data_IF_814095204530
#
_entry.id   IF_814095204530
#
_cell.length_a   1.000
_cell.length_b   1.000
_cell.length_c   1.000
_cell.angle_alpha   90.00
_cell.angle_beta   90.00
_cell.angle_gamma   90.00
#
_symmetry.space_group_name_H-M   'P 1'
#
loop_
_entity.id
_entity.type
_entity.pdbx_description
1 polymer ?
#
# COMPACT_ATOMS: atom_id res chain seq x y z
N UNK A 1 19.33 -15.13 4.80
CA UNK A 1 18.74 -16.48 4.60
C UNK A 1 19.73 -17.40 5.07
N UNK A 2 21.22 -17.86 4.71
CA UNK A 2 22.01 -18.54 5.88
C UNK A 2 22.02 -18.04 7.40
N UNK A 3 21.69 -17.51 8.44
CA UNK A 3 21.91 -17.08 9.91
C UNK A 3 20.53 -18.05 10.19
N UNK A 4 19.47 -17.96 9.68
CA UNK A 4 18.29 -17.90 10.07
C UNK A 4 17.82 -19.76 9.71
N UNK A 5 18.66 -20.35 8.91
CA UNK A 5 18.66 -21.56 9.39
C UNK A 5 19.28 -22.39 9.89
N UNK A 6 20.61 -21.43 10.21
CA UNK A 6 21.09 -21.59 11.94
C UNK A 6 20.81 -21.71 12.77
N UNK A 7 19.42 -20.54 12.89
CA UNK A 7 18.71 -20.87 14.13
C UNK A 7 17.51 -21.69 13.90
N UNK A 8 17.41 -22.54 13.23
CA UNK A 8 16.47 -23.58 13.02
C UNK A 8 15.07 -22.78 12.82
N UNK A 9 15.39 -21.81 11.31
CA UNK A 9 14.48 -21.58 10.73
C UNK A 9 13.84 -22.20 9.31
N UNK A 10 13.33 -23.39 9.53
CA UNK A 10 13.33 -23.85 8.14
C UNK A 10 11.84 -22.82 6.85
N UNK A 11 11.13 -22.93 7.16
CA UNK A 11 10.45 -21.75 6.85
C UNK A 11 10.66 -20.26 6.24
N UNK A 12 10.28 -20.04 5.30
CA UNK A 12 10.55 -18.31 5.18
C UNK A 12 9.38 -17.86 4.21
N UNK A 13 8.38 -17.02 5.02
CA UNK A 13 7.66 -16.01 3.93
C UNK A 13 8.50 -14.64 3.35
N UNK A 14 7.88 -14.64 2.10
CA UNK A 14 8.35 -13.68 1.93
C UNK A 14 7.08 -12.59 1.30
N UNK A 15 6.92 -11.33 0.98
CA UNK A 15 6.32 -10.71 0.26
C UNK A 15 6.26 -10.63 -1.01
N UNK A 16 5.21 -10.75 -1.87
CA UNK A 16 5.71 -10.81 -3.38
C UNK A 16 5.40 -9.34 -3.76
N UNK A 17 6.57 -8.67 -3.61
CA UNK A 17 7.21 -7.08 -3.96
C UNK A 17 7.41 -7.59 -5.61
N UNK A 18 7.17 -6.28 -6.50
CA UNK A 18 7.57 -5.98 -7.75
C UNK A 18 9.00 -5.80 -7.72
N UNK A 19 9.48 -6.32 -9.03
CA UNK A 19 10.99 -6.33 -9.12
C UNK A 19 11.48 -5.17 -8.75
N UNK A 20 11.17 -4.41 -8.63
CA UNK A 20 11.47 -2.81 -8.42
C UNK A 20 11.00 -2.26 -6.42
N UNK A 21 12.28 -2.39 -5.59
CA UNK A 21 11.66 -2.26 -4.61
C UNK A 21 12.88 -0.90 -4.07
N UNK A 22 12.40 0.16 -4.30
CA UNK A 22 12.88 1.69 -4.99
C UNK A 22 13.73 1.66 -5.92
N UNK A 23 15.19 1.40 -5.31
CA UNK A 23 16.38 1.13 -6.22
C UNK A 23 17.15 -0.33 -6.33
N UNK A 24 16.32 -1.18 -4.95
CA UNK A 24 17.18 -2.42 -4.88
C UNK A 24 16.78 -3.38 -6.20
N UNK A 25 17.35 -4.75 -6.71
CA UNK A 25 16.50 -5.49 -7.49
C UNK A 25 17.07 -6.65 -7.15
N UNK A 26 15.87 -7.47 -7.00
CA UNK A 26 15.73 -8.57 -6.41
C UNK A 26 16.54 -9.65 -7.39
N UNK A 27 16.97 -10.71 -6.76
CA UNK A 27 18.24 -11.43 -7.41
C UNK A 27 17.08 -12.30 -8.51
N UNK A 28 17.61 -12.13 -10.22
CA UNK A 28 16.39 -12.96 -11.07
C UNK A 28 16.02 -14.39 -10.76
N UNK A 29 16.98 -15.13 -9.97
CA UNK A 29 17.24 -16.30 -9.50
C UNK A 29 15.71 -16.88 -8.49
N UNK A 30 16.25 -16.09 -7.34
CA UNK A 30 15.25 -15.70 -6.63
C UNK A 30 13.68 -15.33 -6.84
N UNK A 31 13.89 -14.07 -7.92
CA UNK A 31 12.42 -13.44 -8.31
C UNK A 31 11.60 -14.81 -9.46
N UNK A 32 12.92 -15.59 -9.83
CA UNK A 32 12.16 -17.10 -10.65
C UNK A 32 11.71 -17.85 -10.02
N UNK A 33 11.77 -18.52 -8.36
CA UNK A 33 11.95 -19.07 -7.68
C UNK A 33 10.85 -18.43 -7.02
N UNK A 34 10.49 -17.39 -7.14
CA UNK A 34 9.05 -17.01 -5.69
C UNK A 34 8.05 -16.87 -7.11
N UNK A 35 8.16 -17.30 -8.56
CA UNK A 35 7.53 -17.28 -9.62
C UNK A 35 6.53 -18.18 -9.64
N UNK A 36 7.29 -19.56 -8.93
CA UNK A 36 7.02 -21.05 -8.72
C UNK A 36 6.22 -21.47 -7.31
N UNK A 37 6.30 -20.53 -6.53
CA UNK A 37 6.02 -20.27 -4.98
C UNK A 37 4.45 -20.56 -4.07
N UNK A 38 3.94 -21.77 -3.71
CA UNK A 38 2.88 -21.05 -3.28
C UNK A 38 2.49 -20.02 -2.34
N UNK A 39 1.66 -19.66 -3.02
CA UNK A 39 1.08 -18.22 -2.15
C UNK A 39 -0.14 -17.81 -1.01
N UNK A 40 0.03 -17.14 -0.09
CA UNK A 40 -0.98 -16.93 1.20
C UNK A 40 -1.52 -15.05 0.89
N UNK A 41 -2.96 -15.20 0.21
CA UNK A 41 -3.32 -13.96 -0.26
C UNK A 41 -3.44 -13.53 0.77
N UNK A 42 -3.31 -11.72 1.29
CA UNK A 42 -3.81 -10.89 2.75
C UNK A 42 -5.00 -10.20 2.07
N UNK A 43 -5.92 -10.64 2.75
CA UNK A 43 -7.23 -9.65 2.55
C UNK A 43 -7.14 -8.20 3.47
N UNK A 44 -7.83 -7.47 3.48
CA UNK A 44 -7.62 -5.98 4.31
C UNK A 44 -9.00 -5.51 3.51
N UNK A 45 -10.17 -4.99 5.05
CA UNK A 45 -11.16 -4.59 4.16
C UNK A 45 -11.32 -3.35 3.82
N UNK A 46 -12.11 -2.66 3.20
CA UNK A 46 -12.17 -1.48 2.21
C UNK A 46 -12.05 -0.20 3.05
N UNK A 47 -12.83 -0.46 4.65
CA UNK A 47 -13.00 0.59 5.41
C UNK A 47 -11.24 0.67 5.82
N UNK A 48 -10.56 -0.58 6.64
CA UNK A 48 -9.17 -0.66 7.15
C UNK A 48 -8.12 0.22 6.51
N UNK A 49 -8.31 -0.40 5.13
CA UNK A 49 -7.48 0.51 4.07
C UNK A 49 -7.42 1.76 4.00
N UNK A 50 -8.78 2.41 3.95
CA UNK A 50 -8.54 3.60 3.93
C UNK A 50 -8.24 4.48 5.19
N UNK A 51 -8.50 4.02 6.31
CA UNK A 51 -8.23 4.30 7.64
C UNK A 51 -6.82 4.45 7.46
N UNK A 52 -5.90 3.32 7.06
CA UNK A 52 -4.32 3.21 7.06
C UNK A 52 -3.51 4.40 6.27
N UNK A 53 -4.37 4.36 4.46
CA UNK A 53 -3.89 5.10 4.18
C UNK A 53 -3.95 6.87 4.76
N UNK A 54 -5.07 7.02 4.95
CA UNK A 54 -5.44 8.05 5.79
C UNK A 54 -4.65 8.31 7.09
N UNK A 55 -4.29 7.60 7.74
CA UNK A 55 -3.03 6.98 9.06
C UNK A 55 -1.58 7.91 8.03
N UNK A 56 -1.34 7.32 7.08
CA UNK A 56 0.05 6.66 7.11
C UNK A 56 0.62 8.49 6.05
N UNK A 57 -0.59 8.29 5.15
CA UNK A 57 -0.06 9.14 4.24
C UNK A 57 -0.68 10.88 4.16
N UNK A 58 -1.75 11.09 5.69
CA UNK A 58 -1.89 12.34 5.63
C UNK A 58 -1.29 12.87 6.73
N UNK A 59 -1.96 12.11 7.96
CA UNK A 59 -1.81 12.25 9.17
C UNK A 59 -0.16 12.08 9.60
N UNK A 60 0.61 11.10 9.86
CA UNK A 60 2.03 10.69 9.73
C UNK A 60 2.88 11.34 8.99
N UNK A 61 2.25 11.75 7.47
CA UNK A 61 3.56 12.14 6.48
C UNK A 61 3.48 13.92 6.92
N UNK A 62 2.19 14.24 7.21
CA UNK A 62 2.26 15.51 7.47
C UNK A 62 2.89 16.34 8.56
N UNK A 63 2.81 15.30 9.74
CA UNK A 63 3.48 15.72 11.03
C UNK A 63 4.89 15.56 10.85
N UNK A 64 5.55 14.48 10.13
CA UNK A 64 6.92 14.50 9.61
C UNK A 64 7.37 15.59 8.62
N UNK A 65 6.87 16.07 7.80
CA UNK A 65 6.92 17.26 7.08
C UNK A 65 6.99 18.79 7.98
N UNK A 66 6.29 18.33 8.90
CA UNK A 66 6.17 19.46 9.94
C UNK A 66 7.11 19.43 11.17
N UNK A 67 7.67 18.36 11.53
CA UNK A 67 8.54 18.32 12.11
C UNK A 67 10.20 18.90 11.52
N UNK A 68 10.27 18.20 10.73
CA UNK A 68 11.33 19.09 9.37
C UNK A 68 11.55 20.08 9.10
N UNK A 69 10.79 20.52 8.42
CA UNK A 69 10.00 22.01 8.26
C UNK A 69 9.60 23.00 8.68
N UNK A 70 9.11 22.74 9.90
CA UNK A 70 8.15 23.84 10.80
C UNK A 70 6.65 24.08 10.10
N UNK A 71 6.16 24.62 11.46
CA UNK A 71 4.78 24.60 10.84
C UNK A 71 4.35 25.22 9.79
N UNK A 72 5.18 26.65 9.35
CA UNK A 72 4.84 27.63 8.54
C UNK A 72 5.03 26.87 6.81
N UNK A 73 5.83 26.34 7.12
CA UNK A 73 6.20 25.57 5.49
C UNK A 73 6.19 24.09 5.03
N UNK A 74 5.93 23.40 6.37
CA UNK A 74 5.65 22.01 6.54
C UNK A 74 4.83 21.33 5.77
N UNK A 75 3.46 22.35 5.93
CA UNK A 75 2.10 22.08 5.57
C UNK A 75 2.28 22.57 4.07
N UNK A 76 2.59 23.16 3.41
CA UNK A 76 2.51 23.35 2.39
C UNK A 76 3.44 22.64 1.31
N UNK A 77 4.53 22.14 1.91
CA UNK A 77 5.68 20.99 0.75
C UNK A 77 4.56 19.72 1.03
N UNK A 78 4.64 19.49 2.44
CA UNK A 78 3.40 18.34 2.67
C UNK A 78 1.97 18.24 1.29
N UNK A 79 1.32 19.49 0.96
CA UNK A 79 0.24 19.72 0.19
C UNK A 79 0.29 19.13 -1.06
N UNK A 80 1.34 20.12 -1.38
CA UNK A 80 2.69 19.62 -2.59
C UNK A 80 3.05 18.60 -3.24
N UNK A 81 3.78 17.44 -2.37
CA UNK A 81 3.78 16.36 -2.33
C UNK A 81 2.82 15.62 -2.77
N UNK A 82 1.54 15.81 -1.54
CA UNK A 82 0.71 14.90 -2.21
C UNK A 82 -0.03 15.17 -3.13
N UNK A 83 -0.33 16.29 -3.73
CA UNK A 83 -0.36 16.67 -5.37
C UNK A 83 -0.14 15.91 -6.34
N UNK A 84 1.31 16.18 -6.04
CA UNK A 84 2.43 15.99 -6.92
C UNK A 84 2.57 13.67 -7.11
N UNK A 85 1.94 13.20 -6.18
CA UNK A 85 1.90 12.06 -5.96
C UNK A 85 0.36 11.35 -6.99
N UNK A 86 -0.19 12.27 -7.20
CA UNK A 86 -1.90 12.26 -7.60
C UNK A 86 -1.29 12.20 -8.99
N UNK A 87 -0.50 13.60 -9.41
CA UNK A 87 -0.20 13.75 -10.82
C UNK A 87 0.51 12.92 -11.39
N UNK A 88 1.38 12.89 -10.88
CA UNK A 88 2.35 10.71 -10.87
C UNK A 88 1.75 10.20 -11.23
N UNK A 89 0.53 9.30 -11.45
CA UNK A 89 -0.57 8.53 -11.68
C UNK A 89 -1.68 8.80 -12.67
N UNK A 90 -1.50 10.18 -13.08
CA UNK A 90 -2.57 11.17 -13.60
C UNK A 90 -2.93 10.37 -15.16
N UNK A 91 -1.68 10.12 -15.82
CA UNK A 91 -1.80 9.20 -17.15
C UNK A 91 -2.71 7.74 -17.31
N UNK A 92 -2.20 7.18 -16.29
CA UNK A 92 -2.79 5.72 -16.40
C UNK A 92 -4.52 5.86 -15.45
N UNK A 93 -4.78 6.82 -14.61
CA UNK A 93 -6.62 7.28 -13.74
C UNK A 93 -7.16 7.81 -15.24
N UNK A 94 -6.75 8.84 -16.17
CA UNK A 94 -7.46 9.62 -16.66
C UNK A 94 -7.98 10.67 -16.55
N UNK A 95 -7.92 11.55 -17.30
CA UNK A 95 -8.12 13.05 -16.97
C UNK A 95 -9.01 12.93 -16.72
N UNK A 96 -10.70 13.02 -16.40
CA UNK A 96 -11.96 13.10 -15.89
C UNK A 96 -11.68 12.51 -14.11
N UNK A 97 -10.84 11.29 -14.31
CA UNK A 97 -10.84 10.65 -12.83
C UNK A 97 -9.65 11.65 -12.00
N UNK A 98 -9.31 11.81 -12.26
CA UNK A 98 -7.78 12.08 -11.92
C UNK A 98 -8.16 14.00 -11.44
N UNK A 99 -9.00 14.59 -12.22
CA UNK A 99 -9.65 15.75 -11.68
C UNK A 99 -10.47 16.08 -10.89
N UNK A 100 -11.97 15.28 -10.97
CA UNK A 100 -12.07 15.26 -9.85
C UNK A 100 -11.74 14.68 -7.83
N UNK A 101 -10.33 13.68 -8.45
CA UNK A 101 -9.57 13.11 -6.83
C UNK A 101 -8.98 14.57 -6.88
N UNK A 102 -8.47 15.22 -7.74
CA UNK A 102 -7.94 16.71 -7.47
C UNK A 102 -8.33 17.55 -6.81
N UNK A 103 -9.85 17.52 -7.02
CA UNK A 103 -10.76 18.70 -6.28
C UNK A 103 -10.65 18.33 -5.31
N UNK A 104 -11.25 17.13 -4.86
CA UNK A 104 -10.98 16.08 -3.67
C UNK A 104 -10.24 16.39 -2.88
N UNK A 105 -9.09 16.33 -2.98
CA UNK A 105 -7.56 16.74 -2.33
C UNK A 105 -7.35 17.68 -2.23
N UNK A 106 -7.52 18.77 -2.88
CA UNK A 106 -7.49 20.50 -2.58
C UNK A 106 -8.54 21.18 -1.38
N UNK A 107 -9.61 20.30 -1.71
CA UNK A 107 -10.43 21.07 -0.72
C UNK A 107 -10.57 20.35 0.57
N UNK A 108 -9.78 18.67 0.89
CA UNK A 108 -9.77 18.20 2.16
C UNK A 108 -8.31 18.64 2.89
N UNK A 109 -7.50 19.04 2.02
CA UNK A 109 -5.67 19.78 2.21
C UNK A 109 -6.17 21.62 2.73
N UNK A 110 -7.64 22.18 2.09
CA UNK A 110 -7.83 23.35 2.60
C UNK A 110 -8.55 23.39 4.13
N UNK A 111 -9.30 22.10 4.10
CA UNK A 111 -9.99 21.69 5.45
C UNK A 111 -9.01 21.52 6.62
N UNK A 112 -7.96 20.73 6.17
CA UNK A 112 -7.18 20.27 6.99
C UNK A 112 -6.29 21.25 7.83
N UNK A 113 -5.77 22.18 6.62
CA UNK A 113 -5.20 23.70 6.96
C UNK A 113 -5.74 24.43 8.08
N UNK A 114 -7.26 24.56 7.77
CA UNK A 114 -8.28 25.70 8.54
C UNK A 114 -8.82 24.87 9.68
N UNK A 115 -8.74 23.60 10.04
CA UNK A 115 -9.73 23.16 11.29
C UNK A 115 -8.65 22.22 12.20
N UNK A 116 -7.95 21.75 11.46
CA UNK A 116 -7.11 20.06 11.84
C UNK A 116 -7.76 19.12 11.31
N UNK A 117 -8.48 19.19 10.72
CA UNK A 117 -9.46 18.00 10.56
C UNK A 117 -9.28 17.23 9.31
N UNK A 118 -9.01 15.99 9.18
CA UNK A 118 -8.51 15.31 8.17
C UNK A 118 -9.68 14.39 7.38
N UNK A 119 -11.05 14.42 7.69
CA UNK A 119 -12.01 13.76 7.03
C UNK A 119 -12.32 13.48 6.32
N UNK A 120 -12.17 14.58 5.52
CA UNK A 120 -12.77 14.95 3.76
C UNK A 120 -11.53 14.10 3.26
N UNK A 121 -10.51 13.53 3.62
CA UNK A 121 -9.50 12.90 2.52
C UNK A 121 -10.09 11.43 2.51
N UNK A 122 -10.68 11.32 3.46
CA UNK A 122 -11.44 9.65 2.81
C UNK A 122 -12.21 9.71 1.48
N UNK A 123 -12.59 10.95 0.75
CA UNK A 123 -12.97 11.07 -0.19
C UNK A 123 -12.27 10.54 -1.57
N UNK A 124 -11.02 11.13 -1.33
CA UNK A 124 -10.10 11.01 -3.00
C UNK A 124 -9.63 9.61 -2.29
N UNK A 125 -9.32 9.24 -1.05
CA UNK A 125 -8.66 7.82 -0.58
C UNK A 125 -9.52 6.90 -1.49
N UNK A 126 -10.90 6.37 -1.04
CA UNK A 126 -12.13 5.89 -1.42
C UNK A 126 -12.03 5.55 -2.83
N UNK A 127 -11.92 6.77 -3.64
CA UNK A 127 -11.71 6.76 -5.47
C UNK A 127 -11.03 6.41 -5.63
N UNK A 128 -9.61 6.80 -4.86
CA UNK A 128 -8.10 6.01 -5.71
C UNK A 128 -8.33 4.75 -5.47
N UNK A 129 -8.56 4.11 -4.18
CA UNK A 129 -8.76 2.76 -3.78
C UNK A 129 -9.67 1.73 -4.96
N UNK A 130 -11.00 2.15 -5.05
CA UNK A 130 -12.14 1.59 -6.33
C UNK A 130 -11.83 1.69 -7.15
N UNK A 131 -11.54 2.50 -7.78
CA UNK A 131 -10.94 3.09 -8.84
C UNK A 131 -10.07 2.60 -9.75
N UNK A 132 -8.42 2.56 -9.24
CA UNK A 132 -7.30 2.31 -9.98
C UNK A 132 -6.59 1.49 -9.30
N UNK A 133 -6.86 1.41 -7.52
CA UNK A 133 -5.88 0.11 -7.24
C UNK A 133 -6.61 -0.94 -7.38
N UNK A 134 -8.16 -1.31 -6.78
CA UNK A 134 -8.67 -2.37 -6.68
C UNK A 134 -8.99 -3.23 -7.80
N UNK A 135 -8.93 -2.26 -9.55
CA UNK A 135 -9.32 -2.74 -10.14
C UNK A 135 -8.11 -3.69 -11.05
N UNK A 136 -6.48 -3.20 -10.28
CA UNK A 136 -5.63 -3.54 -10.69
C UNK A 136 -5.09 -4.84 -10.04
N UNK A 137 -5.72 -4.83 -8.24
CA UNK A 137 -5.70 -5.64 -7.69
C UNK A 137 -6.38 -6.86 -7.96
N UNK A 138 -7.60 -6.72 -8.68
CA UNK A 138 -7.97 -8.02 -8.93
C UNK A 138 -7.88 -8.54 -9.91
N UNK A 139 -6.95 -7.51 -10.82
CA UNK A 139 -6.14 -8.57 -12.12
C UNK A 139 -5.44 -9.36 -12.26
N UNK A 140 -4.55 -8.88 -10.87
CA UNK A 140 -3.64 -9.45 -10.46
C UNK A 140 -3.70 -10.70 -9.59
N UNK A 141 -4.53 -10.86 -8.83
CA UNK A 141 -5.12 -11.72 -8.02
C UNK A 141 -5.80 -13.18 -9.01
N UNK A 142 -6.45 -12.91 -10.00
CA UNK A 142 -6.85 -13.29 -11.47
C UNK A 142 -5.37 -14.38 -11.83
N UNK A 143 -4.98 -13.50 -12.33
CA UNK A 143 -3.39 -13.95 -12.88
C UNK A 143 -2.55 -14.94 -11.73
N UNK A 144 -2.52 -14.66 -10.74
CA UNK A 144 -1.68 -15.85 -9.65
C UNK A 144 -2.66 -16.69 -8.96
N UNK A 145 -4.09 -16.63 -9.32
CA UNK A 145 -4.70 -17.86 -9.01
C UNK A 145 -5.09 -19.52 -8.27
N UNK A 146 -3.71 -19.88 -9.69
CA UNK A 146 -3.63 -20.87 -9.47
C UNK A 146 -2.26 -21.30 -8.47
N UNK A 147 -1.65 -20.40 -7.62
CA UNK A 147 -0.50 -20.63 -6.81
C UNK A 147 -1.35 -19.94 -5.48
N UNK A 148 -2.38 -19.15 -5.82
CA UNK A 148 -2.90 -18.87 -3.90
C UNK A 148 -3.49 -20.14 -3.14
N UNK A 149 -2.88 -20.83 -2.14
CA UNK A 149 -3.01 -21.81 -1.49
C UNK A 149 -4.15 -21.40 0.05
N UNK A 150 -4.08 -20.26 0.13
CA UNK A 150 -4.98 -19.93 1.34
C UNK A 150 -4.98 -18.67 1.21
N UNK A 151 -6.25 -17.42 1.46
CA UNK A 151 -6.56 -16.34 1.35
C UNK A 151 -7.57 -15.97 2.79
N UNK A 152 -7.24 -14.92 3.41
CA UNK A 152 -7.89 -14.61 4.49
C UNK A 152 -7.57 -12.91 5.23
N UNK A 153 -8.14 -12.94 5.93
CA UNK A 153 -7.31 -11.45 7.07
C UNK A 153 -6.09 -11.96 7.57
N UNK A 154 -5.47 -10.93 8.40
CA UNK A 154 -4.04 -11.07 8.91
C UNK A 154 -3.98 -12.12 9.83
N UNK A 155 -5.01 -12.12 11.13
CA UNK A 155 -5.21 -13.28 11.45
C UNK A 155 -5.46 -14.70 11.29
N UNK A 156 -6.16 -15.05 10.33
CA UNK A 156 -6.50 -16.38 9.41
C UNK A 156 -4.98 -16.17 8.53
N UNK A 157 -4.25 -15.59 7.98
CA UNK A 157 -2.97 -15.78 7.58
C UNK A 157 -1.94 -16.21 8.61
N UNK A 158 -1.61 -15.49 9.88
CA UNK A 158 -0.91 -15.87 10.73
C UNK A 158 -1.34 -17.08 11.17
N UNK A 159 -2.52 -17.65 11.65
CA UNK A 159 -2.95 -18.65 12.40
C UNK A 159 -2.72 -20.19 10.85
N UNK A 160 -2.85 -19.87 9.92
CA UNK A 160 -2.68 -20.58 8.40
C UNK A 160 -1.24 -21.18 8.69
N UNK A 161 0.03 -19.95 8.61
CA UNK A 161 1.12 -20.20 8.66
C UNK A 161 1.98 -20.63 9.56
N UNK A 162 1.37 -20.56 11.39
CA UNK A 162 1.87 -21.24 12.12
C UNK A 162 1.34 -23.08 12.20
N UNK A 163 0.16 -23.31 11.36
CA UNK A 163 -0.26 -24.79 11.18
C UNK A 163 0.60 -25.08 10.17
N UNK A 164 1.22 -24.22 8.97
CA UNK A 164 1.85 -24.88 8.01
C UNK A 164 3.49 -25.16 8.61
N UNK A 165 3.87 -24.55 9.22
CA UNK A 165 5.13 -24.70 9.89
C UNK A 165 5.18 -25.57 11.02
N UNK A 166 4.46 -26.55 11.21
CA UNK A 166 4.00 -27.94 11.69
C UNK A 166 4.18 -28.91 11.11
N UNK A 167 3.63 -28.97 9.89
CA UNK A 167 3.48 -30.27 8.91
C UNK A 167 4.34 -30.42 7.64
N UNK A 168 5.66 -29.21 7.92
CA UNK A 168 6.52 -29.80 7.19
C UNK A 168 7.88 -30.07 7.51
#
# INVERSE_FOLDING_TARGET
MLKKRAAGIEQFVVEDESRLVGSCNVPLELHQAMQGCPMVWLEDSFENRVERILADYVVNLCAEFISVKGESQGFGLFAERLLQSLNNIHKRLGGERHQRLSSLMQAALEEQQRSGKVDLHRGWIEGLLGEYYDPMYAYQREHKAARIEFAGDQAQVLAYLRERSVKG
#
